data_IF_560764377077
#
_entry.id   IF_560764377077
#
_cell.length_a   1.000
_cell.length_b   1.000
_cell.length_c   1.000
_cell.angle_alpha   90.00
_cell.angle_beta   90.00
_cell.angle_gamma   90.00
#
_symmetry.space_group_name_H-M   'P 1'
#
loop_
_entity.id
_entity.type
_entity.pdbx_description
1 polymer ?
#
# COMPACT_ATOMS: atom_id res chain seq x y z
N UNK A 1 30.41 27.90 3.90
CA UNK A 1 29.38 26.79 4.42
C UNK A 1 27.94 26.64 3.83
N UNK A 2 26.98 27.60 2.83
CA UNK A 2 26.67 27.22 2.62
C UNK A 2 26.37 26.66 1.31
N UNK A 3 27.04 27.03 0.54
CA UNK A 3 27.48 26.32 -1.26
C UNK A 3 27.82 24.66 -0.80
N UNK A 4 28.95 24.20 0.10
CA UNK A 4 28.86 22.88 0.35
C UNK A 4 27.82 22.30 1.08
N UNK A 5 26.69 22.95 1.95
CA UNK A 5 25.53 22.36 1.98
C UNK A 5 24.32 22.32 0.88
N UNK A 6 24.61 22.94 -0.28
CA UNK A 6 24.43 22.61 -1.17
C UNK A 6 24.25 21.84 -2.06
N UNK A 7 25.60 21.71 -2.80
CA UNK A 7 26.16 20.69 -3.22
C UNK A 7 25.71 19.25 -2.60
N UNK A 8 25.93 19.13 -1.20
CA UNK A 8 25.85 17.94 -0.47
C UNK A 8 24.53 17.18 -0.43
N UNK A 9 23.34 18.55 0.06
CA UNK A 9 21.86 18.56 -0.88
C UNK A 9 21.55 17.39 -1.69
N UNK A 10 21.94 18.40 -2.79
CA UNK A 10 22.15 17.92 -4.09
C UNK A 10 22.06 16.44 -4.33
N UNK A 11 23.92 16.43 -3.88
CA UNK A 11 24.21 14.84 -3.99
C UNK A 11 23.18 13.53 -3.36
N UNK A 12 22.90 14.23 -2.23
CA UNK A 12 21.41 13.38 -1.99
C UNK A 12 20.70 13.16 -2.63
N UNK A 13 19.92 14.48 -3.29
CA UNK A 13 19.09 14.25 -3.72
C UNK A 13 19.08 13.23 -5.10
N UNK A 14 19.72 13.19 -5.78
CA UNK A 14 21.01 12.58 -7.41
C UNK A 14 20.94 11.05 -6.52
N UNK A 15 21.21 10.83 -5.24
CA UNK A 15 21.53 9.46 -5.33
C UNK A 15 20.52 8.28 -4.69
N UNK A 16 18.99 9.42 -3.65
CA UNK A 16 18.02 8.82 -4.03
C UNK A 16 17.03 8.67 -5.31
N UNK A 17 16.92 9.92 -6.30
CA UNK A 17 16.72 9.23 -7.45
C UNK A 17 17.14 7.94 -8.28
N UNK A 18 18.08 7.83 -8.40
CA UNK A 18 19.01 6.87 -9.14
C UNK A 18 19.01 5.62 -8.23
N UNK A 19 18.67 5.42 -6.88
CA UNK A 19 18.25 4.12 -6.01
C UNK A 19 16.80 4.01 -6.51
N UNK A 20 15.94 4.95 -6.20
CA UNK A 20 14.51 5.32 -7.10
C UNK A 20 14.28 4.50 -8.48
N UNK A 21 14.76 4.98 -8.63
CA UNK A 21 14.80 4.36 -11.03
C UNK A 21 15.29 3.26 -10.40
N UNK A 22 16.23 2.55 -9.95
CA UNK A 22 16.82 0.88 -9.86
C UNK A 22 15.66 0.05 -9.23
N UNK A 23 15.19 1.08 -8.47
CA UNK A 23 13.80 -0.22 -7.88
C UNK A 23 13.01 -0.36 -8.95
N UNK A 24 12.46 0.73 -9.86
CA UNK A 24 11.21 0.47 -10.48
C UNK A 24 11.86 -0.36 -11.64
N UNK A 25 13.22 -0.06 -12.03
CA UNK A 25 13.67 -1.08 -13.58
C UNK A 25 13.80 -2.31 -12.99
N UNK A 26 14.03 -2.43 -11.68
CA UNK A 26 14.19 -4.04 -10.73
C UNK A 26 12.66 -4.52 -10.78
N UNK A 27 12.12 -4.08 -10.31
CA UNK A 27 10.35 -3.75 -10.26
C UNK A 27 9.46 -4.49 -12.23
N UNK A 28 9.97 -3.60 -12.52
CA UNK A 28 9.79 -3.69 -13.99
C UNK A 28 9.69 -5.40 -15.23
N UNK A 29 11.20 -5.22 -14.50
CA UNK A 29 11.61 -6.64 -15.08
C UNK A 29 11.07 -7.85 -15.19
N UNK A 30 10.55 -8.02 -13.61
CA UNK A 30 10.05 -8.81 -12.94
C UNK A 30 8.54 -9.03 -13.66
N UNK A 31 8.02 -10.15 -14.34
CA UNK A 31 7.11 -10.16 -14.79
C UNK A 31 5.84 -11.69 -13.93
N UNK A 32 5.04 -11.15 -13.70
CA UNK A 32 4.19 -12.59 -12.73
C UNK A 32 3.73 -12.89 -13.53
N UNK A 33 3.71 -14.96 -13.59
CA UNK A 33 3.42 -15.87 -14.32
C UNK A 33 2.11 -15.87 -14.26
N UNK A 34 1.04 -16.21 -15.34
CA UNK A 34 0.00 -16.49 -15.00
C UNK A 34 -0.87 -18.19 -14.20
N UNK A 35 0.35 -19.28 -14.58
CA UNK A 35 0.19 -20.47 -13.69
C UNK A 35 0.08 -20.11 -12.33
N UNK A 36 -0.20 -20.93 -11.44
CA UNK A 36 -0.28 -21.03 -9.87
C UNK A 36 0.99 -21.25 -9.21
N UNK A 37 1.88 -22.56 -9.66
CA UNK A 37 3.05 -23.13 -9.58
C UNK A 37 3.98 -21.55 -10.04
N UNK A 38 4.38 -21.91 -11.00
CA UNK A 38 4.90 -20.52 -11.12
C UNK A 38 4.96 -19.06 -10.11
N UNK A 39 3.58 -18.57 -10.21
CA UNK A 39 3.49 -17.43 -8.96
C UNK A 39 3.55 -17.92 -7.99
N UNK A 40 3.73 -19.15 -7.45
CA UNK A 40 4.27 -19.65 -6.33
C UNK A 40 5.86 -19.47 -6.38
N UNK A 41 6.55 -19.82 -7.29
CA UNK A 41 7.57 -19.93 -7.74
C UNK A 41 8.67 -18.80 -7.56
N UNK A 42 7.53 -17.76 -8.39
CA UNK A 42 7.98 -16.27 -8.36
C UNK A 42 8.20 -15.45 -7.30
N UNK A 43 7.21 -16.03 -6.49
CA UNK A 43 7.33 -14.99 -4.66
C UNK A 43 8.10 -15.80 -3.56
N UNK A 44 8.48 -17.28 -4.23
CA UNK A 44 10.04 -17.78 -3.23
C UNK A 44 11.13 -16.94 -3.55
N UNK A 45 10.82 -16.78 -5.35
CA UNK A 45 12.41 -15.85 -5.61
C UNK A 45 12.16 -14.26 -5.62
N UNK A 46 11.07 -13.98 -4.52
CA UNK A 46 11.51 -12.22 -4.38
C UNK A 46 11.83 -11.99 -3.10
N UNK A 47 12.86 -10.91 -3.30
CA UNK A 47 13.79 -10.46 -2.29
C UNK A 47 12.42 -9.60 -1.28
N UNK A 48 12.46 -9.82 -0.19
CA UNK A 48 12.10 -9.33 0.84
C UNK A 48 11.59 -7.46 0.79
N UNK A 49 12.59 -6.99 0.57
CA UNK A 49 12.23 -5.53 -0.15
C UNK A 49 11.45 -4.89 -1.40
N UNK A 50 11.18 -5.88 -1.86
CA UNK A 50 10.17 -6.05 -3.08
C UNK A 50 9.01 -7.14 -2.69
N UNK A 51 8.79 -7.67 -1.69
CA UNK A 51 7.54 -8.70 -1.32
C UNK A 51 6.37 -8.11 -1.23
N UNK A 52 6.27 -6.76 -0.96
CA UNK A 52 5.11 -6.22 -0.19
C UNK A 52 4.20 -5.46 -2.06
N UNK A 53 5.06 -4.81 -2.64
CA UNK A 53 5.17 -4.61 -3.72
C UNK A 53 4.46 -5.41 -5.11
N UNK A 54 4.70 -6.60 -4.87
CA UNK A 54 4.38 -7.93 -5.68
C UNK A 54 3.71 -8.45 -5.23
N UNK A 55 3.48 -8.65 -3.75
CA UNK A 55 2.24 -8.78 -3.53
C UNK A 55 0.49 -8.27 -3.67
N UNK A 56 0.97 -7.09 -3.56
CA UNK A 56 0.06 -6.09 -4.12
C UNK A 56 -0.31 -5.94 -5.67
N UNK A 57 0.75 -5.97 -6.33
CA UNK A 57 0.47 -5.89 -7.80
C UNK A 57 -0.08 -7.72 -8.43
N UNK A 58 0.56 -8.99 -7.79
CA UNK A 58 -0.04 -9.78 -8.06
C UNK A 58 -1.61 -10.47 -7.04
N UNK A 59 -2.41 -9.87 -6.20
CA UNK A 59 -3.65 -9.79 -4.77
C UNK A 59 -4.51 -10.44 -6.02
N UNK A 60 -4.78 -9.76 -7.67
CA UNK A 60 -6.11 -10.26 -8.08
C UNK A 60 -5.66 -11.90 -8.69
N UNK A 61 -4.12 -12.24 -8.21
CA UNK A 61 -4.24 -13.66 -8.99
C UNK A 61 -4.27 -14.69 -7.76
N UNK A 62 -4.23 -14.40 -6.56
CA UNK A 62 -4.26 -15.28 -4.90
C UNK A 62 -5.84 -15.17 -4.83
N UNK A 63 -6.03 -16.07 -5.58
CA UNK A 63 -7.71 -16.45 -4.98
C UNK A 63 -7.30 -17.71 -4.44
N UNK A 64 -8.92 -17.75 -3.86
CA UNK A 64 -8.75 -19.64 -3.14
C UNK A 64 -8.43 -20.43 -3.78
N UNK A 65 -8.76 -21.03 -5.36
CA UNK A 65 -8.00 -21.73 -6.02
C UNK A 65 -6.32 -21.66 -5.66
N UNK A 66 -5.57 -20.49 -5.88
CA UNK A 66 -4.38 -20.37 -5.72
C UNK A 66 -3.62 -21.08 -4.38
N UNK A 67 -4.48 -20.29 -3.80
CA UNK A 67 -4.27 -20.88 -2.32
C UNK A 67 -4.45 -22.46 -1.69
N UNK A 68 -5.63 -23.32 -2.61
CA UNK A 68 -5.63 -24.27 -2.25
C UNK A 68 -4.17 -25.06 -3.15
N UNK A 69 -3.52 -24.64 -4.34
CA UNK A 69 -2.63 -25.22 -5.06
C UNK A 69 -1.45 -25.01 -3.80
N UNK A 70 -1.17 -23.79 -3.43
CA UNK A 70 -0.30 -24.03 -2.69
C UNK A 70 -0.37 -24.44 -1.43
N UNK A 71 -1.42 -24.81 -0.79
CA UNK A 71 -1.80 -25.76 0.54
C UNK A 71 -1.77 -27.24 0.37
N UNK A 72 -1.73 -27.55 -1.03
CA UNK A 72 -1.54 -29.25 -1.36
C UNK A 72 0.24 -28.98 -1.50
N UNK A 73 1.25 -28.21 -2.31
CA UNK A 73 2.44 -27.90 -2.40
C UNK A 73 3.19 -28.49 -0.67
N UNK A 74 2.38 -27.57 0.47
CA UNK A 74 2.69 -28.04 1.47
C UNK A 74 2.43 -29.31 1.79
N UNK A 75 1.47 -29.81 1.52
CA UNK A 75 0.86 -31.07 1.61
C UNK A 75 1.46 -32.19 1.53
N UNK A 76 2.14 -32.20 0.52
CA UNK A 76 2.83 -33.15 -1.09
C UNK A 76 4.02 -33.14 -0.20
N UNK A 77 4.69 -31.74 0.15
CA UNK A 77 6.13 -31.86 0.94
C UNK A 77 6.09 -32.42 2.04
N UNK A 78 5.32 -31.79 3.00
CA UNK A 78 5.21 -32.31 4.50
C UNK A 78 5.11 -34.06 4.52
N UNK A 79 4.11 -34.77 3.64
CA UNK A 79 4.24 -36.20 3.39
C UNK A 79 4.48 -36.88 2.45
N UNK A 80 5.92 -36.21 1.98
CA UNK A 80 6.67 -36.54 1.46
C UNK A 80 7.46 -37.95 2.10
N UNK A 81 7.74 -39.37 1.31
CA UNK A 81 8.57 -40.22 1.81
C UNK A 81 10.00 -39.69 2.58
N UNK A 82 10.14 -38.86 1.67
CA UNK A 82 11.81 -38.22 2.24
C UNK A 82 11.04 -36.83 2.41
N UNK A 83 10.92 -35.74 3.31
CA UNK A 83 10.55 -34.34 3.09
C UNK A 83 11.51 -33.72 3.15
N UNK A 84 11.78 -32.46 2.31
CA UNK A 84 12.89 -31.65 2.61
C UNK A 84 12.26 -30.67 3.22
N UNK A 85 12.74 -30.34 4.30
CA UNK A 85 12.43 -29.89 5.57
C UNK A 85 12.64 -28.19 5.43
N UNK A 86 13.73 -27.33 4.37
CA UNK A 86 13.88 -26.31 4.05
C UNK A 86 12.90 -25.88 3.52
N UNK A 87 12.66 -26.59 2.38
CA UNK A 87 11.93 -26.51 1.04
C UNK A 87 9.94 -26.22 1.68
N UNK A 88 10.20 -27.45 2.83
CA UNK A 88 8.85 -27.34 3.78
C UNK A 88 8.40 -26.12 4.29
N UNK A 89 9.21 -25.24 4.93
CA UNK A 89 9.59 -24.29 5.56
C UNK A 89 9.32 -22.87 4.91
N UNK A 90 9.82 -22.91 4.01
CA UNK A 90 9.70 -21.96 2.51
C UNK A 90 8.07 -21.67 2.32
N UNK A 91 7.90 -22.49 2.03
CA UNK A 91 6.69 -23.01 1.26
C UNK A 91 5.17 -22.28 2.33
N UNK A 92 5.41 -22.68 3.55
CA UNK A 92 4.84 -22.62 4.91
C UNK A 92 4.75 -21.48 5.45
N UNK A 93 5.68 -20.70 5.51
CA UNK A 93 6.05 -19.29 5.97
C UNK A 93 5.51 -18.92 4.46
N UNK A 94 5.81 -18.70 3.50
CA UNK A 94 4.93 -17.94 1.94
C UNK A 94 3.21 -17.53 2.51
N UNK A 95 2.92 -19.38 2.60
CA UNK A 95 1.78 -19.26 2.97
C UNK A 95 1.06 -18.28 3.84
N UNK A 96 1.75 -18.52 5.01
CA UNK A 96 1.58 -17.31 5.89
C UNK A 96 1.25 -16.35 5.76
N UNK A 97 2.37 -15.78 5.34
CA UNK A 97 2.54 -13.97 4.76
C UNK A 97 1.34 -13.62 3.69
N UNK A 98 1.41 -14.71 2.86
CA UNK A 98 0.48 -14.11 1.69
C UNK A 98 -0.83 -14.44 2.26
N UNK A 99 -1.39 -15.07 3.18
CA UNK A 99 -2.75 -14.51 3.68
C UNK A 99 -2.62 -13.70 4.26
N UNK A 100 -1.51 -13.31 5.38
CA UNK A 100 -2.15 -11.71 6.19
C UNK A 100 -2.01 -10.20 5.07
N UNK A 101 -0.52 -10.41 4.13
CA UNK A 101 -0.25 -9.76 3.38
C UNK A 101 -1.46 -9.28 2.17
N UNK A 102 -2.18 -10.52 1.89
CA UNK A 102 -3.85 -9.98 1.22
C UNK A 102 -4.50 -9.16 1.90
N UNK A 103 -4.87 -9.87 3.29
CA UNK A 103 -5.55 -8.95 3.85
C UNK A 103 -5.17 -7.89 4.06
N UNK A 104 -4.52 -7.50 4.52
CA UNK A 104 -3.77 -6.23 4.49
C UNK A 104 -4.01 -4.88 3.24
N UNK A 105 -3.71 -5.82 1.98
CA UNK A 105 -3.54 -5.15 0.78
C UNK A 105 -5.74 -4.94 0.24
N UNK A 106 -6.56 -5.85 0.98
CA UNK A 106 -7.61 -5.77 1.07
C UNK A 106 -8.67 -4.93 1.68
N UNK A 107 -7.49 -4.35 3.05
CA UNK A 107 -8.80 -3.50 3.76
C UNK A 107 -8.02 -2.31 3.45
N UNK A 108 -6.14 -2.14 2.74
CA UNK A 108 -6.20 -0.93 2.51
C UNK A 108 -6.83 -0.50 1.00
N UNK A 109 -7.28 -1.01 0.43
CA UNK A 109 -8.03 -1.16 -1.07
C UNK A 109 -9.60 -0.67 -0.67
N UNK A 110 -10.25 -1.40 0.26
CA UNK A 110 -11.25 -0.72 1.17
C UNK A 110 -11.72 0.34 1.70
N UNK A 111 -10.45 0.80 2.38
CA UNK A 111 -10.25 2.23 2.63
C UNK A 111 -10.07 3.16 1.55
N UNK A 112 -9.11 2.85 1.02
CA UNK A 112 -9.33 4.03 0.05
C UNK A 112 -10.51 3.72 -1.18
N UNK A 113 -11.36 3.09 -1.00
CA UNK A 113 -12.67 3.19 -2.05
C UNK A 113 -13.35 3.67 -1.02
N UNK A 114 -14.04 3.78 0.62
CA UNK A 114 -14.73 4.56 1.21
C UNK A 114 -14.15 5.37 1.91
N UNK A 115 -13.07 6.25 1.15
CA UNK A 115 -12.32 7.15 1.43
C UNK A 115 -12.96 8.26 0.91
N UNK A 116 -13.26 8.48 -0.41
CA UNK A 116 -14.34 9.38 -0.89
C UNK A 116 -15.81 9.51 -0.91
N UNK A 117 -16.46 8.60 -0.29
CA UNK A 117 -17.76 9.14 0.28
C UNK A 117 -17.21 9.49 1.52
N UNK A 118 -16.24 9.21 2.56
CA UNK A 118 -15.89 9.69 3.93
C UNK A 118 -15.48 11.71 3.92
N UNK A 119 -15.02 11.69 2.47
CA UNK A 119 -14.66 13.32 1.78
C UNK A 119 -15.93 13.93 1.53
N UNK A 120 -16.78 12.92 1.20
CA UNK A 120 -18.03 13.82 0.29
C UNK A 120 -19.02 14.44 1.50
N UNK A 121 -19.30 12.92 2.59
CA UNK A 121 -19.52 13.32 3.77
C UNK A 121 -19.27 14.87 4.49
N UNK A 122 -17.62 14.55 4.83
CA UNK A 122 -17.23 16.01 5.36
C UNK A 122 -17.05 17.51 4.47
N UNK A 123 -17.39 17.20 3.09
CA UNK A 123 -17.01 18.70 2.27
C UNK A 123 -18.56 19.30 2.06
N UNK A 124 -19.52 18.47 2.36
CA UNK A 124 -20.58 18.62 2.05
C UNK A 124 -21.88 18.85 3.29
N UNK A 125 -20.85 18.33 4.46
CA UNK A 125 -22.09 18.66 6.31
C UNK A 125 -21.69 20.39 6.21
N UNK A 126 -23.50 20.22 6.68
CA UNK A 126 -23.69 21.88 7.30
C UNK A 126 -22.43 22.40 8.51
N UNK A 127 -22.26 21.10 9.63
CA UNK A 127 -21.01 21.59 10.53
C UNK A 127 -19.82 20.46 10.10
N UNK A 128 -18.96 21.15 9.91
CA UNK A 128 -17.44 20.59 9.35
C UNK A 128 -16.72 20.13 11.27
N UNK A 129 -16.87 20.99 12.10
CA UNK A 129 -16.50 20.78 13.40
C UNK A 129 -17.41 19.23 13.81
N UNK A 130 -18.60 19.18 14.27
CA UNK A 130 -18.93 18.28 14.64
C UNK A 130 -19.03 16.96 13.96
N UNK A 131 -19.43 17.33 12.61
CA UNK A 131 -18.93 16.00 11.30
C UNK A 131 -17.31 15.40 11.59
N UNK A 132 -16.38 16.24 11.77
CA UNK A 132 -14.56 15.78 12.20
C UNK A 132 -14.57 14.72 13.56
N UNK A 133 -15.52 15.74 14.56
CA UNK A 133 -15.22 14.72 15.79
C UNK A 133 -16.15 12.98 15.36
N UNK A 134 -17.78 13.21 15.19
CA UNK A 134 -18.15 12.27 14.46
C UNK A 134 -17.41 11.16 13.98
N UNK A 135 -16.77 11.71 12.66
CA UNK A 135 -15.89 11.27 11.97
C UNK A 135 -14.52 10.35 13.13
N UNK A 136 -13.97 11.36 13.58
CA UNK A 136 -12.91 10.63 14.37
C UNK A 136 -13.48 9.90 15.67
N UNK A 137 -14.61 9.93 15.98
CA UNK A 137 -15.16 8.85 17.23
C UNK A 137 -15.40 7.62 16.87
N UNK A 138 -16.01 7.67 15.38
CA UNK A 138 -16.09 7.01 14.56
C UNK A 138 -14.89 5.79 13.81
N UNK A 139 -13.28 6.12 14.35
CA UNK A 139 -12.48 5.68 13.55
C UNK A 139 -12.07 6.08 11.72
N UNK A 140 -13.05 7.09 11.34
CA UNK A 140 -13.43 7.18 9.94
C UNK A 140 -12.22 8.33 9.07
N UNK A 141 -11.29 8.38 10.24
CA UNK A 141 -10.12 10.00 9.95
C UNK A 141 -8.85 9.14 9.48
N UNK A 142 -8.53 8.60 8.50
CA UNK A 142 -7.37 7.85 7.97
C UNK A 142 -6.39 8.66 7.44
N UNK A 143 -5.16 7.63 6.47
CA UNK A 143 -4.19 8.45 5.79
C UNK A 143 -5.09 8.01 4.61
N UNK A 144 -5.95 7.30 4.22
CA UNK A 144 -6.30 7.11 2.60
C UNK A 144 -7.27 8.58 2.68
N UNK A 145 -7.93 8.69 3.75
CA UNK A 145 -8.70 10.16 3.59
C UNK A 145 -7.88 11.27 3.37
N UNK A 146 -6.90 11.77 4.09
CA UNK A 146 -5.85 12.67 4.20
C UNK A 146 -5.35 12.69 2.66
N UNK A 147 -4.58 11.31 2.13
CA UNK A 147 -4.20 11.48 0.80
C UNK A 147 -4.63 12.10 0.02
N UNK A 148 -6.56 11.60 0.16
CA UNK A 148 -7.54 11.94 -1.00
C UNK A 148 -7.72 13.19 -1.21
N UNK A 149 -7.67 13.62 -0.26
CA UNK A 149 -7.98 14.93 0.31
C UNK A 149 -6.60 15.98 -0.14
N UNK A 150 -5.58 15.78 -0.25
CA UNK A 150 -3.98 16.35 -0.61
C UNK A 150 -4.51 16.62 -2.08
N UNK A 151 -4.90 15.00 -2.78
CA UNK A 151 -4.87 15.22 -4.49
C UNK A 151 -5.84 15.98 -4.51
N UNK A 152 -7.25 16.32 -4.07
CA UNK A 152 -8.08 17.18 -4.08
C UNK A 152 -7.30 18.51 -4.50
N UNK A 153 -6.82 18.60 -3.28
CA UNK A 153 -5.80 19.95 -3.25
C UNK A 153 -5.29 20.75 -4.47
N UNK A 154 -4.74 19.65 -4.39
CA UNK A 154 -3.52 20.03 -5.74
C UNK A 154 -4.18 20.10 -7.16
N UNK A 155 -5.21 18.94 -7.26
CA UNK A 155 -5.82 18.92 -8.39
C UNK A 155 -7.07 20.47 -9.04
N UNK A 156 -7.78 20.90 -7.52
CA UNK A 156 -8.15 22.91 -7.49
C UNK A 156 -7.18 23.68 -7.72
N UNK A 157 -5.58 23.28 -6.92
CA UNK A 157 -4.58 24.56 -7.39
C UNK A 157 -4.32 24.32 -9.22
N UNK A 158 -4.13 23.57 -9.56
CA UNK A 158 -3.76 22.99 -11.04
C UNK A 158 -5.04 23.46 -11.96
N UNK A 159 -6.39 23.36 -11.33
CA UNK A 159 -7.79 23.82 -11.76
C UNK A 159 -7.98 25.73 -11.91
N UNK A 160 -6.80 26.51 -11.07
CA UNK A 160 -7.13 27.74 -10.03
C UNK A 160 -8.29 27.99 -9.57
N UNK A 161 -8.79 26.89 -8.73
CA UNK A 161 -10.00 27.09 -8.19
C UNK A 161 -9.49 27.49 -6.79
N UNK A 162 -8.68 28.44 -6.65
CA UNK A 162 -8.06 29.40 -5.42
C UNK A 162 -8.83 29.35 -4.18
N UNK A 163 -10.31 29.37 -3.94
CA UNK A 163 -10.64 29.45 -2.58
C UNK A 163 -11.82 27.81 -2.53
N UNK A 164 -11.49 27.04 -3.15
CA UNK A 164 -11.54 25.59 -3.05
C UNK A 164 -10.55 24.94 -2.42
N UNK A 165 -9.29 25.09 -3.03
CA UNK A 165 -8.34 24.73 -2.34
C UNK A 165 -7.96 25.69 -0.81
N UNK A 166 -7.90 26.53 -0.68
CA UNK A 166 -7.24 27.37 0.68
C UNK A 166 -8.58 26.55 2.10
N UNK A 167 -10.02 26.50 1.33
CA UNK A 167 -11.21 25.65 2.17
C UNK A 167 -10.52 24.63 2.32
N UNK A 168 -10.75 23.47 1.21
CA UNK A 168 -9.91 21.82 1.65
C UNK A 168 -8.61 22.29 2.21
N UNK A 169 -7.52 22.84 2.16
CA UNK A 169 -6.20 23.12 2.87
C UNK A 169 -7.14 23.40 4.80
N UNK A 170 -7.54 24.14 4.80
CA UNK A 170 -8.10 24.49 6.60
C UNK A 170 -8.73 22.99 7.21
N UNK A 171 -9.80 22.62 6.38
CA UNK A 171 -10.05 21.17 6.38
C UNK A 171 -9.41 19.71 6.52
N UNK A 172 -7.87 19.82 5.69
CA UNK A 172 -7.00 18.65 5.89
C UNK A 172 -6.23 19.23 7.23
N UNK A 173 -5.69 20.31 7.62
CA UNK A 173 -5.39 20.70 9.13
C UNK A 173 -6.11 20.38 10.13
N UNK A 174 -7.33 20.51 9.89
CA UNK A 174 -8.19 20.11 11.06
C UNK A 174 -8.36 18.44 11.01
N UNK A 175 -8.66 17.79 10.20
CA UNK A 175 -8.64 16.36 9.98
C UNK A 175 -7.24 15.59 10.83
N UNK A 176 -6.19 16.41 10.13
CA UNK A 176 -4.71 15.54 10.30
C UNK A 176 -4.34 15.47 11.84
N UNK A 177 -5.37 15.87 12.37
CA UNK A 177 -5.10 15.53 14.26
C UNK A 177 -5.77 14.53 14.56
N UNK A 178 -6.72 14.46 13.86
CA UNK A 178 -7.57 13.29 14.44
C UNK A 178 -7.00 11.38 13.22
N UNK A 179 -6.00 11.87 12.73
CA UNK A 179 -5.83 10.30 11.85
C UNK A 179 -4.81 9.23 12.81
N UNK A 180 -5.95 8.32 12.34
CA UNK A 180 -5.63 7.13 12.78
C UNK A 180 -4.16 6.62 12.10
N UNK A 181 -3.07 6.63 12.55
CA UNK A 181 -1.91 6.06 12.04
C UNK A 181 -1.88 4.89 12.91
N UNK A 182 -2.02 3.79 12.09
CA UNK A 182 -2.08 2.29 12.39
C UNK A 182 -0.91 2.08 13.11
N UNK A 183 -0.14 1.43 14.79
CA UNK A 183 0.29 1.50 15.03
C UNK A 183 0.87 0.00 14.56
#
# INVERSE_FOLDING_TARGET
MMEKNKEFAAEIQRTKDDIRKAVLIRREARVPPSDPNELIEFMLNTSADDMEFEVARCRPKFTPAFFKQLDSLVGAERFSPKPDQERLAELETLRTYLEEACEAVDKAVAATATAAERLKKLLTSQDKKQCILDMAAANEIDVALVDLLAQNIEAAKKAEQTAAAEFMEKVKVAVSKYVVTAV
#
